data_IF_739734001486
#
_entry.id   IF_739734001486
#
_cell.length_a   1.000
_cell.length_b   1.000
_cell.length_c   1.000
_cell.angle_alpha   90.00
_cell.angle_beta   90.00
_cell.angle_gamma   90.00
#
_symmetry.space_group_name_H-M   'P 1'
#
loop_
_entity.id
_entity.type
_entity.pdbx_description
1 polymer ?
#
# COMPACT_ATOMS: atom_id res chain seq x y z
N UNK A 1 14.20 -14.61 0.96
CA UNK A 1 13.20 -14.42 -0.35
C UNK A 1 12.83 -12.80 -0.26
N UNK A 2 12.25 -12.33 -0.84
CA UNK A 2 11.52 -11.40 -0.97
C UNK A 2 10.65 -11.13 -0.49
N UNK A 3 10.60 -10.29 0.31
CA UNK A 3 8.90 -9.94 1.76
C UNK A 3 7.87 -9.59 0.89
N UNK A 4 7.73 -9.31 -0.40
CA UNK A 4 6.41 -9.34 -1.07
C UNK A 4 6.22 -10.27 -1.55
N UNK A 5 5.63 -11.19 -1.80
CA UNK A 5 4.49 -12.39 -2.49
C UNK A 5 2.96 -12.00 -3.32
N UNK A 6 3.00 -12.66 -4.61
CA UNK A 6 1.98 -12.46 -5.44
C UNK A 6 1.32 -13.84 -4.99
N UNK A 7 0.30 -14.27 -5.09
CA UNK A 7 -0.50 -15.20 -4.95
C UNK A 7 -1.51 -15.20 -6.49
N UNK A 8 -1.45 -16.04 -7.43
CA UNK A 8 -2.62 -16.13 -8.42
C UNK A 8 -3.88 -16.31 -8.18
N UNK A 9 -4.81 -16.31 -8.84
CA UNK A 9 -6.26 -16.70 -8.68
C UNK A 9 -6.91 -18.25 -8.39
N UNK A 10 -5.82 -18.71 -9.19
CA UNK A 10 -5.75 -20.68 -9.68
C UNK A 10 -4.91 -20.98 -7.75
N UNK A 11 -4.12 -20.51 -7.36
CA UNK A 11 -3.41 -20.38 -6.43
C UNK A 11 -4.14 -20.36 -5.21
N UNK A 12 -4.79 -19.43 -5.20
CA UNK A 12 -5.91 -19.23 -3.90
C UNK A 12 -6.88 -19.75 -3.88
N UNK A 13 -7.57 -19.91 -4.79
CA UNK A 13 -8.74 -20.96 -5.04
C UNK A 13 -8.62 -22.40 -4.39
N UNK A 14 -7.14 -22.99 -5.05
CA UNK A 14 -6.25 -24.38 -4.27
C UNK A 14 -6.29 -23.78 -2.78
N UNK A 15 -5.89 -23.27 -1.70
CA UNK A 15 -5.86 -23.02 -0.36
C UNK A 15 -6.78 -22.32 0.46
N UNK A 16 -8.41 -21.86 -0.49
CA UNK A 16 -9.51 -20.95 -0.10
C UNK A 16 -9.52 -22.21 1.36
N UNK A 17 -9.91 -23.26 1.01
CA UNK A 17 -10.17 -24.29 2.54
C UNK A 17 -9.05 -24.58 3.50
N UNK A 18 -8.04 -24.03 3.20
CA UNK A 18 -7.14 -24.28 3.80
C UNK A 18 -6.85 -23.66 5.80
N UNK A 19 -7.20 -24.25 6.41
CA UNK A 19 -6.68 -24.06 8.00
C UNK A 19 -5.29 -23.05 7.71
N UNK A 20 -5.85 -21.77 8.70
CA UNK A 20 -4.83 -20.59 8.68
C UNK A 20 -4.78 -19.78 7.83
N UNK A 21 -5.65 -19.94 6.62
CA UNK A 21 -5.54 -18.46 6.02
C UNK A 21 -6.35 -17.36 6.05
N UNK A 22 -6.39 -15.76 5.91
CA UNK A 22 -7.30 -14.86 6.09
C UNK A 22 -6.88 -14.41 4.89
N UNK A 23 -8.71 -14.01 4.01
CA UNK A 23 -8.50 -13.11 2.97
C UNK A 23 -8.86 -12.23 3.42
N UNK A 24 -8.32 -10.88 2.76
CA UNK A 24 -8.53 -9.21 3.30
C UNK A 24 -9.10 -8.53 1.71
N UNK A 25 -10.58 -8.46 1.94
CA UNK A 25 -11.17 -7.73 1.01
C UNK A 25 -11.01 -5.98 1.05
N UNK A 26 -9.83 -5.17 0.23
CA UNK A 26 -9.12 -4.03 0.72
C UNK A 26 -10.38 -2.99 -0.23
N UNK A 27 -10.98 -3.39 -0.89
CA UNK A 27 -11.86 -2.28 -2.09
C UNK A 27 -11.92 -1.04 -1.26
N UNK A 28 -12.05 -0.32 -1.77
CA UNK A 28 -12.30 1.59 -1.70
C UNK A 28 -11.85 2.29 -2.63
N UNK A 29 -12.98 3.18 -2.57
CA UNK A 29 -13.23 4.36 -3.39
C UNK A 29 -12.84 5.44 -2.95
N UNK A 30 -12.03 6.82 -3.62
CA UNK A 30 -11.69 8.04 -2.61
C UNK A 30 -13.23 8.82 -2.98
N UNK A 31 -13.70 8.93 -3.75
CA UNK A 31 -15.16 9.56 -4.01
C UNK A 31 -16.31 8.64 -3.08
N UNK A 32 -16.16 8.15 -3.23
CA UNK A 32 -17.20 7.23 -1.90
C UNK A 32 -16.51 6.54 -0.85
N UNK A 33 -17.18 6.65 0.20
CA UNK A 33 -16.27 6.26 1.41
C UNK A 33 -17.18 5.07 1.60
N UNK A 34 -18.72 4.80 1.17
CA UNK A 34 -19.18 3.43 1.28
C UNK A 34 -19.53 2.17 0.13
N UNK A 35 -18.54 2.94 -1.11
CA UNK A 35 -18.22 1.60 -2.49
C UNK A 35 -17.91 0.56 -1.64
N UNK A 36 -16.57 0.43 -1.12
CA UNK A 36 -15.80 -0.64 -0.46
C UNK A 36 -16.63 -1.85 0.20
N UNK A 37 -17.16 -0.91 1.15
CA UNK A 37 -18.05 -2.06 1.87
C UNK A 37 -19.57 -2.38 1.28
N UNK A 38 -20.51 -1.49 0.52
CA UNK A 38 -21.49 -1.95 -0.81
C UNK A 38 -20.51 -3.05 -1.87
N UNK A 39 -19.84 -2.85 -1.92
CA UNK A 39 -19.07 -4.11 -3.06
C UNK A 39 -18.52 -5.08 -2.27
N UNK A 40 -18.34 -5.17 -0.74
CA UNK A 40 -18.48 -6.60 -0.14
C UNK A 40 -19.36 -6.83 -0.09
N UNK A 41 -20.55 -6.20 0.59
CA UNK A 41 -21.82 -6.59 0.66
C UNK A 41 -22.16 -7.13 -0.52
N UNK A 42 -21.96 -6.84 -2.00
CA UNK A 42 -22.44 -7.36 -3.40
C UNK A 42 -21.81 -8.94 -3.51
N UNK A 43 -20.48 -8.96 -3.20
CA UNK A 43 -19.97 -10.15 -3.12
C UNK A 43 -18.49 -9.76 -2.97
N UNK A 44 -17.74 -10.71 -2.36
CA UNK A 44 -16.87 -11.29 -1.88
C UNK A 44 -16.25 -12.57 -2.35
N UNK A 45 -14.19 -12.51 -2.24
CA UNK A 45 -14.14 -14.11 -2.38
C UNK A 45 -14.31 -14.55 -1.07
N UNK A 46 -14.88 -16.26 -1.19
CA UNK A 46 -15.24 -16.69 0.09
C UNK A 46 -14.75 -16.96 1.15
N UNK A 47 -14.65 -16.18 2.26
CA UNK A 47 -13.97 -16.62 3.43
C UNK A 47 -13.22 -14.83 3.52
N UNK A 48 -13.67 -14.35 2.63
CA UNK A 48 -12.75 -12.91 2.84
C UNK A 48 -12.98 -12.09 3.89
N UNK A 49 -12.76 -11.38 4.75
CA UNK A 49 -13.17 -10.01 5.70
C UNK A 49 -13.00 -8.87 5.09
N UNK A 50 -13.85 -7.48 5.28
CA UNK A 50 -13.62 -6.59 4.89
C UNK A 50 -12.45 -5.81 5.29
N UNK A 51 -11.44 -5.24 4.56
CA UNK A 51 -10.95 -4.23 5.58
C UNK A 51 -10.51 -2.65 4.68
N UNK A 52 -11.50 -1.99 5.34
CA UNK A 52 -12.00 -0.35 5.21
C UNK A 52 -10.39 -0.30 5.31
N UNK A 53 -10.15 1.00 4.36
CA UNK A 53 -8.82 1.93 3.84
C UNK A 53 -9.00 3.12 5.53
N UNK A 54 -10.26 3.75 5.93
CA UNK A 54 -10.21 4.77 6.67
C UNK A 54 -10.83 4.14 8.05
N UNK A 55 -11.48 3.15 8.39
CA UNK A 55 -11.61 2.65 10.04
C UNK A 55 -10.40 1.45 10.49
N UNK A 56 -9.99 1.12 9.27
CA UNK A 56 -9.14 -0.30 9.60
C UNK A 56 -7.51 0.10 9.53
N UNK A 57 -7.14 0.36 8.34
CA UNK A 57 -5.93 0.62 7.48
C UNK A 57 -5.08 2.07 7.71
N UNK A 58 -6.18 3.04 8.33
CA UNK A 58 -5.69 4.68 8.95
C UNK A 58 -6.10 5.01 9.94
N UNK A 59 -5.18 5.72 10.55
CA UNK A 59 -5.89 6.66 12.20
C UNK A 59 -6.84 7.63 11.66
N UNK A 60 -7.11 8.27 13.04
CA UNK A 60 -7.79 9.58 12.43
C UNK A 60 -7.08 10.75 12.05
N UNK A 61 -8.02 11.29 11.04
CA UNK A 61 -7.31 12.56 10.79
C UNK A 61 -7.74 13.89 11.18
N UNK A 62 -6.27 14.54 11.39
CA UNK A 62 -6.13 15.56 12.05
C UNK A 62 -6.45 17.00 11.10
N UNK A 63 -7.19 17.53 11.07
CA UNK A 63 -7.42 18.59 9.73
C UNK A 63 -6.33 19.69 10.59
N UNK A 64 -5.13 19.90 8.99
CA UNK A 64 -4.02 20.69 9.43
C UNK A 64 -2.40 20.05 10.13
N UNK A 65 -2.81 18.66 10.47
CA UNK A 65 -1.65 18.59 10.86
C UNK A 65 -1.34 17.17 10.51
N UNK A 66 -2.36 16.19 10.05
CA UNK A 66 -2.10 15.03 9.30
C UNK A 66 -2.55 15.13 7.90
N UNK A 67 -1.82 13.75 7.21
CA UNK A 67 -2.50 13.13 5.60
C UNK A 67 -4.02 12.75 6.17
N UNK A 68 -4.27 12.88 4.89
CA UNK A 68 -5.58 12.00 4.21
C UNK A 68 -5.82 10.52 4.92
N UNK A 69 -5.08 9.83 5.46
CA UNK A 69 -4.93 8.69 5.55
C UNK A 69 -3.40 8.11 6.56
N UNK A 70 -3.68 9.01 7.52
CA UNK A 70 -2.50 8.65 8.62
C UNK A 70 -2.55 7.34 8.90
N UNK A 71 -1.19 6.87 9.94
CA UNK A 71 -0.53 5.75 10.15
C UNK A 71 -1.80 5.27 11.06
N UNK A 72 -2.18 4.17 11.69
CA UNK A 72 -3.17 3.58 12.81
C UNK A 72 -2.00 3.68 13.74
N UNK A 73 -2.81 3.63 15.19
CA UNK A 73 -1.59 3.55 16.39
C UNK A 73 -1.54 1.84 15.90
N UNK A 74 -0.50 1.54 16.58
CA UNK A 74 0.35 0.12 16.32
C UNK A 74 -0.66 -0.47 17.29
N UNK A 75 -0.85 -0.42 18.44
CA UNK A 75 -1.81 -1.21 19.55
C UNK A 75 -3.47 -1.44 18.49
N UNK A 76 -3.95 -0.78 17.72
CA UNK A 76 -5.48 -0.32 17.65
C UNK A 76 -5.43 -1.69 16.04
N UNK A 77 -4.23 -1.23 15.66
CA UNK A 77 -4.14 -2.12 14.57
C UNK A 77 -3.70 -3.57 14.57
N UNK A 78 -3.11 -3.75 15.93
CA UNK A 78 -2.28 -4.91 16.31
C UNK A 78 -3.88 -5.64 16.72
N UNK A 79 -5.19 -5.22 17.44
CA UNK A 79 -6.46 -5.24 18.16
C UNK A 79 -7.45 -5.81 16.35
N UNK A 80 -6.89 -5.01 15.48
CA UNK A 80 -7.83 -5.35 14.36
C UNK A 80 -7.17 -6.71 13.86
N UNK A 81 -5.62 -6.75 13.94
CA UNK A 81 -5.13 -8.07 13.18
C UNK A 81 -5.94 -9.41 14.55
N UNK A 82 -5.78 -9.14 15.09
CA UNK A 82 -6.35 -10.02 15.89
C UNK A 82 -8.15 -10.67 16.14
N UNK A 83 -8.66 -9.34 15.44
CA UNK A 83 -9.83 -9.56 15.28
C UNK A 83 -10.49 -10.36 13.71
N UNK A 84 -9.48 -10.36 12.99
CA UNK A 84 -9.36 -10.89 11.55
C UNK A 84 -8.79 -12.61 11.96
N UNK A 85 -8.43 -12.77 12.78
CA UNK A 85 -7.93 -13.76 13.32
C UNK A 85 -6.79 -14.52 12.99
N UNK A 86 -5.76 -13.38 12.80
CA UNK A 86 -4.52 -13.43 12.26
C UNK A 86 -3.09 -13.81 13.63
N UNK A 87 -2.26 -14.91 13.27
CA UNK A 87 -1.45 -15.43 14.14
C UNK A 87 -0.22 -14.96 13.93
N UNK A 88 1.24 -15.27 14.28
CA UNK A 88 2.61 -15.17 13.53
C UNK A 88 2.17 -15.89 12.77
N UNK A 89 1.46 -17.36 12.50
CA UNK A 89 1.84 -18.10 11.30
C UNK A 89 0.71 -18.12 10.33
N UNK A 90 -0.15 -17.35 10.37
CA UNK A 90 -1.35 -16.84 9.32
C UNK A 90 -1.00 -16.44 8.30
N UNK A 91 -1.34 -17.71 7.23
CA UNK A 91 -1.35 -17.03 5.62
C UNK A 91 -2.08 -15.64 5.05
N UNK A 92 -1.68 -14.61 4.85
CA UNK A 92 -3.06 -13.68 4.58
C UNK A 92 -2.58 -13.17 3.32
N UNK A 93 -3.67 -13.35 2.60
CA UNK A 93 -3.83 -12.96 1.01
C UNK A 93 -4.88 -11.50 1.39
N UNK A 94 -4.38 -10.27 0.73
CA UNK A 94 -4.93 -9.16 0.36
C UNK A 94 -5.47 -8.92 -1.27
N UNK A 95 -6.59 -8.27 -1.38
CA UNK A 95 -6.78 -7.90 -2.54
C UNK A 95 -7.83 -7.16 -2.61
N UNK A 96 -7.88 -5.94 -4.21
CA UNK A 96 -8.41 -4.86 -4.34
C UNK A 96 -9.44 -5.71 -5.26
N UNK A 97 -9.76 -4.26 -5.98
CA UNK A 97 -10.53 -4.91 -7.41
C UNK A 97 -9.36 -4.89 -9.03
N UNK A 98 -8.51 -4.78 -8.55
CA UNK A 98 -7.40 -4.85 -9.21
C UNK A 98 -5.81 -4.07 -9.62
N UNK A 99 -5.83 -2.71 -9.45
CA UNK A 99 -4.13 -2.45 -9.00
C UNK A 99 -3.41 -2.82 -8.19
N UNK A 100 -4.08 -3.05 -7.17
CA UNK A 100 -3.28 -4.14 -5.59
C UNK A 100 -2.68 -2.75 -4.82
N UNK A 101 -3.18 -1.19 -5.28
CA UNK A 101 -3.15 -0.49 -4.50
C UNK A 101 -3.97 -0.58 -3.08
N UNK A 102 -4.70 -0.42 -2.41
CA UNK A 102 -4.85 -0.91 -1.16
C UNK A 102 -4.56 -1.80 -0.60
N UNK A 103 -4.43 -3.00 -1.39
CA UNK A 103 -3.90 -4.36 -0.99
C UNK A 103 -2.33 -3.94 -0.47
N UNK A 104 -1.88 -3.05 -1.24
CA UNK A 104 -0.36 -2.81 -1.04
C UNK A 104 0.02 -2.15 0.32
N UNK A 105 -1.21 -1.15 0.70
CA UNK A 105 -1.28 -0.57 1.70
C UNK A 105 -1.60 -1.01 3.21
N UNK A 106 -2.41 -2.24 3.20
CA UNK A 106 -2.37 -3.33 4.10
C UNK A 106 -1.35 -4.40 4.15
N UNK A 107 -0.56 -4.85 3.42
CA UNK A 107 0.37 -5.51 3.14
C UNK A 107 1.71 -4.98 4.13
N UNK A 108 1.84 -3.29 3.44
CA UNK A 108 2.91 -2.66 4.12
C UNK A 108 2.68 -2.19 5.74
N UNK A 109 1.35 -1.98 5.92
CA UNK A 109 1.28 -1.94 7.45
C UNK A 109 1.21 -3.54 8.10
N UNK A 110 0.96 -4.88 8.08
CA UNK A 110 1.48 -6.00 8.07
C UNK A 110 2.91 -5.76 8.48
N UNK A 111 3.68 -5.66 7.39
CA UNK A 111 5.34 -5.18 7.41
C UNK A 111 5.70 -4.79 8.58
N UNK A 112 5.30 -3.42 8.49
CA UNK A 112 5.53 -2.54 9.53
C UNK A 112 5.18 -2.94 11.07
N UNK A 113 4.17 -3.51 11.36
CA UNK A 113 3.91 -4.65 12.90
C UNK A 113 4.53 -5.59 12.89
N UNK A 114 5.16 -6.45 11.98
CA UNK A 114 6.27 -7.48 12.17
C UNK A 114 6.06 -8.78 11.30
N UNK A 115 4.56 -8.53 10.81
CA UNK A 115 4.09 -9.89 9.85
C UNK A 115 4.67 -9.78 8.50
N UNK A 116 5.63 -10.16 8.42
CA UNK A 116 6.40 -9.97 7.49
C UNK A 116 6.50 -11.28 6.62
N UNK A 117 6.04 -12.42 6.89
CA UNK A 117 6.24 -13.52 5.99
C UNK A 117 4.78 -14.15 5.88
N UNK A 118 4.58 -14.97 5.11
CA UNK A 118 3.14 -15.69 4.56
C UNK A 118 1.84 -14.46 4.13
N UNK A 119 2.51 -13.35 3.52
CA UNK A 119 1.42 -12.66 3.47
C UNK A 119 1.65 -11.86 1.86
N UNK A 120 0.24 -12.04 0.71
CA UNK A 120 0.04 -11.88 -0.14
C UNK A 120 -0.35 -11.29 -0.56
N UNK A 121 -0.15 -10.37 -2.01
CA UNK A 121 -1.55 -9.78 -2.61
C UNK A 121 -1.61 -10.49 -3.73
N UNK A 122 -3.19 -10.72 -4.25
CA UNK A 122 -3.51 -11.47 -5.49
C UNK A 122 -3.59 -10.60 -6.83
N UNK A 123 -2.78 -11.48 -7.26
CA UNK A 123 -2.24 -10.78 -8.43
C UNK A 123 -3.40 -10.68 -9.80
N UNK A 124 -3.18 -9.09 -10.09
CA UNK A 124 -4.80 -8.95 -10.89
C UNK A 124 -6.13 -8.51 -9.82
N UNK A 125 -6.11 -8.62 -8.46
CA UNK A 125 -7.01 -8.10 -7.81
C UNK A 125 -8.22 -8.80 -8.03
N UNK A 126 -9.28 -8.75 -7.80
CA UNK A 126 -10.81 -9.22 -7.73
C UNK A 126 -10.97 -9.20 -9.43
N UNK A 127 -10.72 -8.62 -10.34
CA UNK A 127 -10.87 -8.43 -11.62
C UNK A 127 -10.04 -9.95 -12.50
N UNK A 128 -9.30 -10.35 -11.69
CA UNK A 128 -8.47 -11.41 -12.09
C UNK A 128 -9.31 -12.36 -11.57
N UNK A 129 -9.44 -12.75 -10.37
CA UNK A 129 -10.34 -13.62 -10.20
C UNK A 129 -11.79 -14.28 -10.80
N UNK A 130 -12.40 -12.91 -10.96
CA UNK A 130 -13.88 -13.18 -12.15
C UNK A 130 -13.23 -13.50 -13.44
N UNK A 131 -11.91 -12.99 -14.01
CA UNK A 131 -11.85 -13.37 -15.62
C UNK A 131 -11.61 -14.71 -15.37
N UNK A 132 -10.66 -15.22 -14.03
CA UNK A 132 -10.77 -16.75 -14.05
C UNK A 132 -11.72 -17.73 -13.79
N UNK A 133 -13.11 -17.31 -13.69
CA UNK A 133 -14.29 -17.83 -13.55
C UNK A 133 -14.72 -18.37 -11.93
N UNK A 134 -13.89 -18.00 -11.26
CA UNK A 134 -14.10 -17.98 -9.63
C UNK A 134 -15.46 -17.47 -9.16
N UNK A 135 -16.18 -18.05 -8.23
CA UNK A 135 -17.35 -17.39 -7.99
C UNK A 135 -17.10 -16.39 -6.74
N UNK A 136 -18.29 -15.63 -6.60
CA UNK A 136 -18.43 -14.73 -5.54
C UNK A 136 -19.05 -15.22 -4.02
N UNK A 137 -18.67 -15.27 -3.11
CA UNK A 137 -19.67 -15.71 -1.61
C UNK A 137 -20.26 -14.56 -1.26
N UNK A 138 -21.72 -14.08 -0.51
CA UNK A 138 -22.97 -13.38 0.08
C UNK A 138 -22.23 -13.64 1.76
N UNK A 139 -21.27 -14.63 2.24
CA UNK A 139 -21.62 -15.37 3.37
C UNK A 139 -20.75 -14.59 4.51
N UNK A 140 -20.89 -14.18 4.89
CA UNK A 140 -19.51 -13.37 6.27
C UNK A 140 -19.37 -15.16 6.54
N UNK A 141 -17.57 -14.60 6.44
CA UNK A 141 -16.75 -15.67 7.75
C UNK A 141 -17.01 -15.44 9.07
N UNK A 142 -16.91 -16.77 9.92
CA UNK A 142 -17.18 -17.03 11.22
C UNK A 142 -15.87 -16.67 11.41
N UNK A 143 -15.04 -15.92 12.38
CA UNK A 143 -14.09 -15.51 12.84
C UNK A 143 -13.98 -16.08 13.79
N UNK A 144 -12.60 -16.74 14.41
CA UNK A 144 -12.22 -16.87 16.03
C UNK A 144 -11.06 -15.69 16.07
N UNK A 145 -11.38 -15.05 16.87
CA UNK A 145 -9.62 -14.03 17.22
C UNK A 145 -8.25 -14.95 17.37
N UNK A 146 -8.09 -14.28 16.55
CA UNK A 146 -6.52 -14.53 16.56
C UNK A 146 -5.41 -14.24 17.92
N UNK A 147 -4.25 -14.48 17.75
CA UNK A 147 -3.15 -14.10 18.71
C UNK A 147 -1.82 -13.09 18.37
N UNK A 148 -2.10 -12.69 17.22
CA UNK A 148 -1.19 -12.05 16.79
C UNK A 148 -0.40 -10.67 17.52
N UNK A 149 1.10 -10.76 17.79
CA UNK A 149 1.72 -10.03 18.76
C UNK A 149 3.08 -8.95 17.80
N UNK A 150 2.82 -8.21 17.95
CA UNK A 150 3.80 -7.19 16.90
C UNK A 150 4.49 -5.90 16.93
N UNK A 151 5.75 -5.72 17.05
CA UNK A 151 5.62 -4.20 17.36
C UNK A 151 6.16 -3.54 15.76
N UNK A 152 6.20 -2.27 16.18
CA UNK A 152 6.01 -1.07 14.99
C UNK A 152 7.59 -1.32 14.20
N UNK A 153 8.20 -1.50 13.44
CA UNK A 153 9.64 -1.21 12.96
C UNK A 153 9.59 0.54 12.62
N UNK A 154 9.72 1.14 13.24
CA UNK A 154 9.97 2.74 12.77
C UNK A 154 11.12 3.01 11.93
N UNK A 155 12.31 2.33 11.30
CA UNK A 155 13.02 2.07 10.23
C UNK A 155 12.24 2.05 9.13
N UNK A 156 11.08 1.89 9.09
CA UNK A 156 10.46 1.87 7.47
C UNK A 156 9.82 3.10 7.38
N UNK A 157 9.67 4.11 8.75
CA UNK A 157 9.44 4.92 8.37
C UNK A 157 10.55 6.36 8.44
N UNK A 158 9.89 7.46 7.26
CA UNK A 158 10.50 8.79 7.85
C UNK A 158 9.65 9.88 7.72
N UNK A 159 9.31 10.80 8.48
CA UNK A 159 8.44 12.29 8.94
C UNK A 159 8.78 13.23 8.44
N UNK A 160 7.78 14.55 8.42
CA UNK A 160 8.03 15.01 7.03
C UNK A 160 9.06 15.93 7.69
N UNK A 161 9.16 15.73 9.01
CA UNK A 161 10.31 17.33 9.87
C UNK A 161 12.07 16.34 9.17
N UNK A 162 12.01 14.92 9.29
CA UNK A 162 13.35 14.49 9.09
C UNK A 162 13.40 14.76 7.32
N UNK A 163 12.11 14.45 6.54
CA UNK A 163 12.26 14.24 5.06
C UNK A 163 12.84 16.10 4.95
N UNK A 164 11.90 16.97 5.35
CA UNK A 164 12.55 18.20 5.22
C UNK A 164 14.09 19.10 5.12
N UNK A 165 14.74 18.13 6.73
CA UNK A 165 16.23 18.28 6.88
C UNK A 165 17.01 17.46 5.95
N UNK A 166 16.67 16.65 5.06
CA UNK A 166 17.29 15.81 4.17
C UNK A 166 17.15 16.20 2.29
N UNK A 167 16.36 17.05 2.15
CA UNK A 167 16.30 17.70 0.75
C UNK A 167 17.46 17.85 0.63
N UNK A 168 17.87 17.61 -0.51
CA UNK A 168 18.97 18.28 -1.17
C UNK A 168 20.25 17.87 -0.76
N UNK A 169 20.19 16.95 0.15
CA UNK A 169 21.40 16.01 0.81
C UNK A 169 21.92 14.79 0.12
N UNK A 170 22.76 14.56 0.10
CA UNK A 170 23.27 13.21 0.21
C UNK A 170 22.25 11.98 0.42
N UNK A 171 22.20 10.67 -0.21
CA UNK A 171 21.86 9.81 1.12
C UNK A 171 20.38 9.78 1.09
N UNK A 172 19.95 10.53 0.22
CA UNK A 172 18.57 10.47 -0.22
C UNK A 172 17.61 9.73 -1.77
N UNK A 173 17.15 9.16 -1.93
CA UNK A 173 16.15 8.80 -3.06
C UNK A 173 14.64 8.94 -2.66
N UNK A 174 14.30 10.28 -3.23
CA UNK A 174 12.80 10.39 -2.98
C UNK A 174 11.65 9.88 -4.75
N UNK A 175 10.51 9.23 -3.96
CA UNK A 175 10.09 8.43 -4.80
C UNK A 175 8.34 9.37 -4.97
N UNK A 176 7.78 9.96 -5.75
CA UNK A 176 6.10 9.84 -5.90
C UNK A 176 5.28 9.15 -6.84
N UNK A 177 4.62 8.40 -6.06
CA UNK A 177 3.84 7.63 -6.87
C UNK A 177 2.65 8.18 -7.39
N UNK A 178 2.02 9.14 -7.46
CA UNK A 178 1.32 9.86 -8.17
C UNK A 178 1.49 9.81 -9.61
N UNK A 179 0.55 10.22 -10.50
CA UNK A 179 0.39 10.07 -11.61
C UNK A 179 1.49 11.27 -12.23
N UNK A 180 2.45 11.33 -12.91
CA UNK A 180 2.64 12.38 -13.54
C UNK A 180 2.34 13.80 -13.85
N UNK A 181 1.13 13.96 -14.70
CA UNK A 181 0.48 15.36 -14.07
C UNK A 181 0.46 15.76 -12.90
N UNK A 182 -0.18 15.08 -12.11
CA UNK A 182 -0.02 15.54 -10.75
C UNK A 182 0.95 16.16 -9.98
N UNK A 183 2.20 14.72 -10.22
CA UNK A 183 3.76 15.24 -9.93
C UNK A 183 3.96 16.73 -10.42
N UNK A 184 3.80 16.55 -11.74
CA UNK A 184 3.99 18.18 -12.76
C UNK A 184 3.65 19.22 -11.91
N UNK A 185 2.05 19.27 -11.08
CA UNK A 185 1.10 20.22 -10.75
C UNK A 185 0.53 20.56 -12.09
N UNK A 186 0.54 19.99 -13.33
CA UNK A 186 -0.46 20.41 -14.25
C UNK A 186 -2.06 20.15 -14.04
N UNK A 187 -2.15 19.53 -13.06
CA UNK A 187 -3.66 18.95 -12.65
C UNK A 187 -3.24 18.41 -11.27
N UNK A 188 -4.59 18.84 -10.24
CA UNK A 188 -5.05 18.30 -8.75
C UNK A 188 -6.26 18.22 -8.51
N UNK A 189 -6.73 17.46 -8.80
CA UNK A 189 -8.10 16.85 -8.49
C UNK A 189 -8.23 16.91 -7.02
N UNK A 190 -7.77 16.32 -6.30
CA UNK A 190 -7.66 16.24 -5.02
C UNK A 190 -7.33 16.78 -4.05
N UNK A 191 -5.52 17.42 -3.98
CA UNK A 191 -5.45 18.33 -2.93
C UNK A 191 -5.44 19.46 -3.17
N UNK A 192 -5.63 20.67 -2.07
CA UNK A 192 -5.87 21.93 -2.34
C UNK A 192 -4.23 22.77 -3.12
N UNK A 193 -3.30 22.11 -3.36
CA UNK A 193 -1.97 22.40 -3.81
C UNK A 193 -1.56 21.82 -4.57
N UNK A 194 -1.27 22.06 -6.09
CA UNK A 194 -0.39 21.07 -6.53
C UNK A 194 0.70 21.37 -6.96
N UNK A 195 1.90 20.55 -7.24
CA UNK A 195 3.27 20.27 -7.57
C UNK A 195 3.49 18.79 -6.56
N UNK A 196 4.93 19.03 -6.23
CA UNK A 196 5.53 17.64 -5.71
C UNK A 196 6.53 18.29 -4.65
N UNK A 197 7.06 17.37 -4.08
CA UNK A 197 8.28 17.54 -2.63
C UNK A 197 9.15 17.75 -3.46
N UNK A 198 10.56 19.30 -3.68
CA UNK A 198 11.25 19.49 -4.06
C UNK A 198 12.57 18.65 -4.34
N UNK A 199 13.18 17.47 -5.19
CA UNK A 199 13.86 16.69 -5.31
C UNK A 199 13.40 15.58 -5.53
N UNK A 200 11.70 14.76 -5.72
CA UNK A 200 11.45 13.95 -5.51
C UNK A 200 11.74 13.74 -7.32
N UNK A 201 11.55 12.40 -7.63
CA UNK A 201 11.39 11.86 -8.65
C UNK A 201 9.89 11.22 -9.15
N UNK A 202 9.01 11.58 -10.18
CA UNK A 202 8.16 10.70 -10.24
C UNK A 202 8.15 9.32 -10.74
N UNK A 203 7.31 8.38 -9.37
CA UNK A 203 7.40 7.00 -10.19
C UNK A 203 6.46 6.40 -10.03
N UNK A 204 5.36 6.69 -10.78
CA UNK A 204 3.93 6.72 -11.04
C UNK A 204 3.75 5.07 -10.49
N UNK A 205 2.78 4.98 -9.91
CA UNK A 205 2.37 2.94 -9.27
C UNK A 205 1.38 2.60 -10.04
N UNK A 206 1.45 3.26 -11.30
CA UNK A 206 0.64 2.52 -12.55
C UNK A 206 1.69 1.76 -13.15
N UNK A 207 2.93 2.03 -13.54
CA UNK A 207 3.89 1.94 -14.01
C UNK A 207 4.58 0.43 -13.72
N UNK A 208 4.16 0.09 -12.41
CA UNK A 208 4.29 -1.48 -11.84
C UNK A 208 3.90 -2.41 -12.47
N UNK A 209 2.60 -2.06 -13.42
CA UNK A 209 1.52 -3.08 -13.95
C UNK A 209 1.42 -2.74 -15.56
N UNK A 210 1.65 -4.33 -15.47
CA UNK A 210 1.28 -4.68 -17.32
C UNK A 210 0.12 -3.93 -17.53
N UNK A 211 -0.67 -4.18 -18.90
CA UNK A 211 -1.80 -3.84 -19.52
C UNK A 211 -2.88 -4.74 -19.13
N UNK A 212 -2.86 -5.65 -18.58
CA UNK A 212 -3.52 -6.61 -18.09
C UNK A 212 -3.70 -6.50 -16.30
N UNK A 213 -3.03 -5.23 -15.86
CA UNK A 213 -3.53 -4.97 -14.29
C UNK A 213 -3.02 -5.68 -13.08
N UNK A 214 -1.28 -6.73 -13.88
CA UNK A 214 -1.05 -7.72 -12.96
C UNK A 214 0.47 -6.70 -12.71
N UNK A 215 0.92 -7.54 -11.68
CA UNK A 215 2.52 -6.86 -11.77
C UNK A 215 3.05 -7.52 -12.75
N UNK A 216 4.18 -6.01 -13.54
CA UNK A 216 5.16 -6.48 -13.90
C UNK A 216 6.40 -7.79 -13.49
N UNK A 217 6.97 -8.52 -14.28
CA UNK A 217 7.94 -9.52 -14.12
C UNK A 217 9.08 -8.72 -12.96
N UNK A 218 9.67 -9.52 -12.12
CA UNK A 218 10.33 -9.04 -11.08
C UNK A 218 11.65 -8.65 -11.84
N UNK A 219 12.18 -8.75 -12.52
CA UNK A 219 13.21 -8.47 -13.70
C UNK A 219 12.98 -7.17 -14.44
N UNK A 220 11.77 -6.76 -14.82
CA UNK A 220 11.66 -5.50 -15.79
C UNK A 220 11.33 -4.20 -14.22
N UNK A 221 10.00 -4.84 -13.10
CA UNK A 221 10.34 -4.06 -11.61
C UNK A 221 11.74 -3.55 -11.30
N UNK A 222 12.83 -4.61 -11.33
CA UNK A 222 14.24 -4.35 -10.95
C UNK A 222 14.59 -3.37 -12.11
N UNK A 223 14.65 -3.79 -13.58
CA UNK A 223 15.44 -2.52 -14.87
C UNK A 223 14.90 -0.92 -13.64
N UNK A 224 13.53 -0.70 -13.80
CA UNK A 224 12.75 0.16 -13.43
C UNK A 224 12.92 0.78 -11.84
N UNK A 225 13.03 0.29 -11.03
CA UNK A 225 13.70 0.95 -9.94
C UNK A 225 15.13 1.23 -9.86
N UNK A 226 16.29 0.43 -10.69
CA UNK A 226 17.50 0.97 -10.79
C UNK A 226 17.39 2.71 -11.57
N UNK A 227 17.05 2.77 -12.87
CA UNK A 227 16.90 3.70 -12.79
C UNK A 227 16.37 4.66 -11.89
N UNK A 228 15.13 4.63 -11.07
CA UNK A 228 15.33 5.40 -10.03
C UNK A 228 16.08 6.00 -9.05
N UNK A 229 16.75 4.30 -8.88
CA UNK A 229 17.63 4.72 -7.57
C UNK A 229 19.47 5.20 -8.29
N UNK A 230 19.53 4.87 -9.28
CA UNK A 230 20.34 5.78 -10.38
C UNK A 230 21.97 5.96 -9.45
N UNK A 231 22.17 4.09 -9.54
CA UNK A 231 23.26 3.85 -8.10
C UNK A 231 23.45 4.24 -6.97
N UNK A 232 22.27 5.16 -6.25
CA UNK A 232 22.33 4.74 -4.85
C UNK A 232 21.81 3.98 -4.45
N UNK A 233 22.23 3.44 -3.26
CA UNK A 233 21.88 2.43 -2.32
C UNK A 233 20.35 2.53 -1.88
N UNK A 234 19.48 1.47 -2.19
CA UNK A 234 18.30 0.76 -2.24
C UNK A 234 17.64 1.30 -0.85
N UNK A 235 18.30 1.45 0.39
CA UNK A 235 17.77 1.81 1.83
C UNK A 235 17.95 3.34 1.52
N UNK A 236 18.44 3.95 1.11
CA UNK A 236 18.77 5.10 0.87
C UNK A 236 16.87 5.85 -0.01
N UNK A 237 15.77 4.80 -0.30
CA UNK A 237 14.70 4.86 -0.73
C UNK A 237 13.53 5.67 0.31
N UNK A 238 12.89 6.55 -0.08
CA UNK A 238 11.81 6.57 0.56
C UNK A 238 10.64 6.93 -0.68
N UNK A 239 9.87 6.36 -0.34
CA UNK A 239 8.27 6.49 -0.92
C UNK A 239 7.30 7.39 -0.55
N UNK A 240 6.91 8.28 -1.26
CA UNK A 240 5.32 8.98 -0.92
C UNK A 240 4.47 9.09 -1.63
N UNK A 241 2.94 9.39 -1.63
CA UNK A 241 2.28 9.68 -2.86
C UNK A 241 1.33 11.22 -2.44
N UNK A 242 -0.14 10.65 -2.82
CA UNK A 242 -0.93 11.92 -2.12
C UNK A 242 -1.52 11.52 -0.38
N UNK A 243 -1.35 10.30 -0.15
CA UNK A 243 -1.85 10.15 1.19
C UNK A 243 -1.00 8.81 1.72
N UNK A 244 -0.06 8.11 1.09
CA UNK A 244 0.76 7.13 1.77
C UNK A 244 0.23 5.80 1.26
N UNK A 245 -0.67 5.83 0.42
CA UNK A 245 -1.80 4.07 0.18
C UNK A 245 -0.58 3.59 -1.21
N UNK A 246 -0.74 4.77 -1.96
CA UNK A 246 -0.27 4.50 -3.59
C UNK A 246 1.29 3.77 -3.61
N UNK A 247 2.26 4.70 -2.85
CA UNK A 247 3.40 5.04 -2.25
C UNK A 247 3.56 3.03 -1.62
N UNK A 248 2.90 2.33 -0.83
CA UNK A 248 2.95 1.13 -0.50
C UNK A 248 3.10 0.15 -1.91
N UNK A 249 2.52 1.08 -2.86
CA UNK A 249 2.46 -0.42 -4.00
C UNK A 249 3.87 -0.27 -4.69
N UNK A 250 4.76 1.00 -4.84
CA UNK A 250 5.90 1.24 -5.48
C UNK A 250 6.69 0.34 -4.34
N UNK A 251 6.53 0.56 -2.72
CA UNK A 251 7.42 -0.46 -2.18
C UNK A 251 7.24 -2.04 -2.03
N UNK A 252 6.22 -2.18 -2.34
CA UNK A 252 5.69 -3.68 -3.19
C UNK A 252 6.17 -4.19 -3.88
N UNK A 253 6.20 -3.05 -5.00
CA UNK A 253 6.55 -3.74 -6.30
C UNK A 253 8.49 -3.35 -6.30
N UNK A 254 8.97 -2.41 -5.41
CA UNK A 254 10.45 -2.94 -5.10
C UNK A 254 10.85 -4.07 -4.44
N UNK A 255 10.12 -4.75 -3.26
CA UNK A 255 10.68 -5.61 -2.77
C UNK A 255 9.98 -6.85 -3.66
N UNK A 256 9.29 -6.89 -4.46
CA UNK A 256 9.29 -8.18 -6.00
C UNK A 256 9.99 -7.90 -6.86
N UNK A 257 10.87 -6.78 -7.11
CA UNK A 257 12.31 -6.31 -7.68
C UNK A 257 13.50 -7.05 -6.94
N UNK A 258 13.30 -7.81 -5.69
CA UNK A 258 14.26 -8.61 -5.04
C UNK A 258 15.49 -7.26 -3.71
N UNK A 259 14.66 -6.02 -3.95
CA UNK A 259 15.42 -5.15 -3.48
C UNK A 259 14.66 -5.00 -2.00
N UNK A 260 15.78 -4.63 -1.16
CA UNK A 260 15.57 -4.42 0.50
C UNK A 260 14.23 -3.18 0.25
N UNK A 261 13.35 -3.31 1.41
CA UNK A 261 12.21 -2.39 1.74
C UNK A 261 12.64 -0.71 1.59
N UNK A 262 12.43 -0.06 1.07
CA UNK A 262 12.45 1.44 1.25
C UNK A 262 11.71 2.13 2.50
N UNK A 263 11.48 3.45 2.69
CA UNK A 263 11.36 3.38 3.44
C UNK A 263 10.13 4.51 3.16
N UNK A 264 8.81 4.74 4.08
CA UNK A 264 7.10 5.39 3.81
C UNK A 264 7.35 6.58 4.16
N UNK A 265 7.24 7.54 3.83
CA UNK A 265 6.73 9.10 4.39
C UNK A 265 5.57 8.72 4.12
N UNK A 266 4.75 8.21 5.26
CA UNK A 266 3.09 7.96 5.18
C UNK A 266 2.38 9.21 4.81
N UNK A 267 2.77 10.42 5.66
CA UNK A 267 2.00 11.55 5.64
C UNK A 267 1.76 12.07 4.13
N UNK A 268 2.74 11.96 3.51
CA UNK A 268 2.99 12.29 1.84
C UNK A 268 2.56 13.47 1.56
N UNK A 269 1.86 13.55 0.30
CA UNK A 269 1.54 15.39 -0.47
C UNK A 269 0.27 15.58 0.38
N UNK A 270 -0.53 15.27 0.80
CA UNK A 270 -1.76 15.30 1.42
C UNK A 270 -1.37 16.15 3.33
N UNK A 271 -0.51 15.80 3.56
CA UNK A 271 0.71 16.29 5.10
C UNK A 271 1.63 17.67 4.47
N UNK A 272 2.13 16.96 3.91
CA UNK A 272 3.31 18.26 3.43
C UNK A 272 2.99 19.61 2.79
N UNK A 273 1.66 19.71 1.96
CA UNK A 273 1.33 20.84 2.00
C UNK A 273 0.56 21.32 3.43
N UNK A 274 -0.08 21.01 4.44
CA UNK A 274 -0.59 21.17 6.08
C UNK A 274 0.45 22.89 6.08
N UNK A 275 1.36 22.47 6.24
CA UNK A 275 2.65 23.55 6.86
C UNK A 275 3.15 24.48 5.29
N UNK A 276 2.69 25.35 5.21
CA UNK A 276 3.00 26.34 4.05
C UNK A 276 4.82 26.99 4.34
N UNK A 277 5.57 26.36 4.98
CA UNK A 277 6.98 27.10 4.94
C UNK A 277 7.55 25.83 4.36
N UNK A 278 6.68 24.78 4.19
CA UNK A 278 7.51 23.38 3.22
C UNK A 278 7.45 23.99 1.96
N UNK A 279 8.72 23.90 1.43
CA UNK A 279 9.00 24.11 -0.05
C UNK A 279 8.51 23.40 -0.84
N UNK A 280 7.77 23.72 -2.12
CA UNK A 280 7.06 23.01 -3.02
C UNK A 280 7.56 23.31 -4.65
N UNK A 281 7.44 22.06 -5.15
CA UNK A 281 8.05 22.40 -6.80
C UNK A 281 6.95 21.66 -7.85
N UNK A 282 7.38 22.27 -8.77
CA UNK A 282 6.64 22.12 -10.23
C UNK A 282 7.47 21.58 -11.43
N UNK A 283 6.38 20.92 -12.63
CA UNK A 283 7.41 20.51 -13.94
C UNK A 283 8.10 19.32 -13.34
N UNK A 284 9.25 19.01 -14.02
CA UNK A 284 10.18 17.94 -14.03
C UNK A 284 10.80 17.87 -13.02
#
# INVERSE_FOLDING_TARGET
MPLAQLISPQQLAERQASAGLVILDCRFALEDPDYGLCSYAEGHIEGAQYADLERHLSGPVIKGVTGRHPLPAADTFARQLRAWGINADTQVVLYDDGPGAFAARAWWLLAWLGKRDGVFILDGGLKAWHSAGYPLSLDAPVIEPGTFAGAPDNHLLLDAEHLQTRLGKPGLTLIDARAQPRFRGDVEPIDPVAGHIPGAQCAAFNENLGSDGRFLPAEQLKQRFAAQLNGRAPEELVAYCGSGVTACHNLFALSLAGYPLGKLYAGSWSEWITDPARAIATGD
#
